data_IF_734472867337
#
_entry.id   IF_734472867337
#
_cell.length_a   1.000
_cell.length_b   1.000
_cell.length_c   1.000
_cell.angle_alpha   90.00
_cell.angle_beta   90.00
_cell.angle_gamma   90.00
#
_symmetry.space_group_name_H-M   'P 1'
#
loop_
_entity.id
_entity.type
_entity.pdbx_description
1 polymer ?
#
# COMPACT_ATOMS: atom_id res chain seq x y z
N UNK A 1 14.99 -17.14 -1.43
CA UNK A 1 14.03 -15.84 -2.18
C UNK A 1 14.14 -14.56 -1.26
N UNK A 2 13.47 -13.85 -2.36
CA UNK A 2 13.23 -12.89 -1.75
C UNK A 2 12.39 -12.49 -0.66
N UNK A 3 12.08 -11.65 0.40
CA UNK A 3 11.01 -11.73 1.48
C UNK A 3 9.72 -11.05 0.54
N UNK A 4 10.06 -10.05 0.19
CA UNK A 4 8.65 -9.52 -1.32
C UNK A 4 7.87 -10.62 -1.43
N UNK A 5 9.24 -11.98 -2.79
CA UNK A 5 8.93 -12.25 -3.45
C UNK A 5 7.72 -13.87 -2.80
N UNK A 6 8.33 -14.18 -1.48
CA UNK A 6 7.49 -15.20 -0.76
C UNK A 6 6.05 -14.42 0.11
N UNK A 7 6.42 -13.79 0.28
CA UNK A 7 4.90 -12.79 0.77
C UNK A 7 3.87 -12.52 -0.44
N UNK A 8 4.36 -11.92 -1.67
CA UNK A 8 3.11 -12.07 -2.65
C UNK A 8 2.70 -13.43 -2.89
N UNK A 9 3.66 -14.54 -2.58
CA UNK A 9 2.92 -15.76 -2.74
C UNK A 9 1.79 -16.03 -1.57
N UNK A 10 2.00 -15.54 -0.40
CA UNK A 10 1.30 -16.17 0.46
C UNK A 10 0.00 -14.52 0.28
N UNK A 11 0.09 -13.59 0.17
CA UNK A 11 -0.96 -13.02 -0.42
C UNK A 11 -1.77 -13.01 -1.38
N UNK A 12 -1.47 -13.58 -2.82
CA UNK A 12 -1.93 -13.97 -3.68
C UNK A 12 -2.45 -15.34 -3.62
N UNK A 13 -2.33 -16.38 -2.82
CA UNK A 13 -3.00 -16.97 -2.30
C UNK A 13 -4.56 -16.86 -1.17
N UNK A 14 -4.18 -16.12 -0.70
CA UNK A 14 -5.60 -15.33 0.12
C UNK A 14 -6.74 -14.60 -0.64
N UNK A 15 -5.69 -13.88 -1.45
CA UNK A 15 -6.63 -13.12 -2.61
C UNK A 15 -7.83 -14.13 -3.44
N UNK A 16 -7.13 -15.53 -3.99
CA UNK A 16 -7.26 -16.50 -4.60
C UNK A 16 -8.53 -17.09 -3.78
N UNK A 17 -8.51 -16.89 -2.49
CA UNK A 17 -9.40 -17.39 -1.75
C UNK A 17 -10.51 -17.03 -1.51
N UNK A 18 -10.28 -15.39 -1.45
CA UNK A 18 -11.59 -14.80 -0.87
C UNK A 18 -12.44 -13.95 -2.12
N UNK A 19 -11.77 -13.86 -3.24
CA UNK A 19 -12.33 -12.96 -4.47
C UNK A 19 -12.20 -14.16 -5.77
N UNK A 20 -14.00 -14.68 -5.80
CA UNK A 20 -14.34 -15.50 -6.45
C UNK A 20 -14.48 -14.96 -8.31
N UNK A 21 -14.83 -13.62 -8.46
CA UNK A 21 -15.07 -12.56 -9.02
C UNK A 21 -13.31 -12.46 -10.19
N UNK A 22 -13.12 -12.54 -11.44
CA UNK A 22 -11.84 -12.49 -12.20
C UNK A 22 -11.66 -11.34 -12.19
N UNK A 23 -12.68 -10.30 -12.54
CA UNK A 23 -12.23 -9.05 -12.41
C UNK A 23 -11.79 -7.87 -11.57
N UNK A 24 -12.33 -8.53 -10.37
CA UNK A 24 -11.68 -7.99 -9.14
C UNK A 24 -10.79 -8.68 -8.94
N UNK A 25 -10.30 -9.83 -8.68
CA UNK A 25 -9.51 -10.56 -8.24
C UNK A 25 -7.76 -9.50 -9.08
N UNK A 26 -8.04 -9.33 -10.70
CA UNK A 26 -7.13 -8.53 -11.61
C UNK A 26 -7.08 -7.45 -10.72
N UNK A 27 -8.23 -6.30 -10.88
CA UNK A 27 -8.00 -5.33 -10.32
C UNK A 27 -6.98 -4.93 -8.58
N UNK A 28 -7.49 -6.26 -7.52
CA UNK A 28 -6.76 -6.21 -6.73
C UNK A 28 -5.48 -6.59 -6.91
N UNK A 29 -5.07 -7.40 -7.92
CA UNK A 29 -3.67 -7.55 -8.21
C UNK A 29 -2.69 -6.08 -8.73
N UNK A 30 -3.53 -5.41 -9.66
CA UNK A 30 -2.73 -4.38 -10.12
C UNK A 30 -2.99 -3.27 -8.65
N UNK A 31 -3.73 -3.12 -8.24
CA UNK A 31 -3.45 -2.37 -6.58
C UNK A 31 -2.51 -2.03 -6.11
N UNK A 32 -2.38 -3.59 -5.91
CA UNK A 32 -1.51 -4.18 -4.79
C UNK A 32 0.03 -4.29 -5.33
N UNK A 33 0.29 -4.49 -6.21
CA UNK A 33 1.42 -4.05 -7.29
C UNK A 33 2.07 -2.83 -7.37
N UNK A 34 0.77 -1.99 -7.98
CA UNK A 34 0.98 -0.72 -8.56
C UNK A 34 1.49 -0.34 -7.74
N UNK A 35 0.86 -0.56 -6.45
CA UNK A 35 1.12 0.19 -4.68
C UNK A 35 2.97 0.24 -4.34
N UNK A 36 2.92 -1.24 -4.82
CA UNK A 36 4.40 -1.46 -3.72
C UNK A 36 5.18 -1.31 -4.74
N UNK A 37 5.26 -1.05 -5.81
CA UNK A 37 6.50 -0.31 -7.05
C UNK A 37 6.27 1.10 -6.39
N UNK A 38 5.05 1.86 -6.36
CA UNK A 38 5.23 3.11 -6.09
C UNK A 38 5.99 3.54 -5.24
N UNK A 39 5.91 2.40 -3.70
CA UNK A 39 6.21 1.98 -2.49
C UNK A 39 7.63 2.76 -2.32
N UNK A 40 7.94 1.53 -3.51
CA UNK A 40 9.70 1.52 -3.60
C UNK A 40 10.16 2.55 -4.11
N UNK A 41 9.66 3.03 -5.08
CA UNK A 41 10.19 4.21 -5.50
C UNK A 41 10.03 5.74 -5.02
N UNK A 42 9.22 5.78 -3.90
CA UNK A 42 9.28 6.86 -3.51
C UNK A 42 10.40 6.46 -1.74
N UNK A 43 10.28 5.08 -0.84
CA UNK A 43 10.90 5.11 -0.79
C UNK A 43 12.24 5.33 -0.92
N UNK A 44 12.94 5.19 -1.89
CA UNK A 44 14.05 5.21 -2.47
C UNK A 44 14.57 6.48 -2.48
N UNK A 45 13.89 7.54 -2.82
CA UNK A 45 14.18 8.56 -3.80
C UNK A 45 14.21 9.56 -2.09
N UNK A 46 13.31 9.44 -1.04
CA UNK A 46 13.51 9.85 0.46
C UNK A 46 13.98 9.23 1.46
N UNK A 47 15.39 7.83 1.00
CA UNK A 47 15.87 7.24 1.52
C UNK A 47 15.72 6.41 2.83
N UNK A 48 14.18 5.97 3.04
CA UNK A 48 13.38 5.33 3.74
C UNK A 48 13.80 3.78 3.09
N UNK A 49 13.40 2.96 4.09
CA UNK A 49 13.79 1.43 3.62
C UNK A 49 12.55 0.88 3.06
N UNK A 50 12.50 0.87 1.46
CA UNK A 50 11.95 0.58 0.42
C UNK A 50 12.06 -1.18 0.37
N UNK A 51 12.57 -1.46 1.38
CA UNK A 51 11.63 -3.43 1.40
C UNK A 51 10.22 -3.16 2.10
N UNK A 52 10.66 -2.48 3.26
CA UNK A 52 9.55 -2.56 4.21
C UNK A 52 8.28 -1.88 3.33
N UNK A 53 8.45 -0.72 3.40
CA UNK A 53 7.68 0.25 2.28
C UNK A 53 6.61 -0.57 1.11
N UNK A 54 7.71 -1.53 0.53
CA UNK A 54 7.00 -2.32 -0.41
C UNK A 54 6.59 -3.71 0.17
N UNK A 55 6.78 -3.90 1.27
CA UNK A 55 5.83 -5.24 2.05
C UNK A 55 4.81 -4.42 2.53
N UNK A 56 4.83 -3.54 3.53
CA UNK A 56 3.56 -2.68 3.91
C UNK A 56 2.33 -2.10 2.42
N UNK A 57 3.04 -2.09 1.60
CA UNK A 57 2.27 -1.56 0.00
C UNK A 57 1.75 -3.11 -0.19
N UNK A 58 1.98 -4.04 -0.35
CA UNK A 58 1.33 -5.61 -0.64
C UNK A 58 0.43 -5.75 0.46
N UNK A 59 0.46 -5.23 1.82
CA UNK A 59 -0.52 -6.04 2.70
C UNK A 59 -1.72 -4.90 3.32
N UNK A 60 -1.10 -3.50 2.35
CA UNK A 60 -2.20 -2.70 2.76
C UNK A 60 -3.66 -2.84 2.91
N UNK A 61 -4.33 -3.42 1.88
CA UNK A 61 -5.90 -3.10 1.91
C UNK A 61 -6.14 -5.03 2.03
N UNK A 62 -4.99 -5.52 2.35
CA UNK A 62 -5.53 -7.18 2.55
C UNK A 62 -6.75 -7.42 3.20
N UNK A 63 -7.27 -6.82 4.49
CA UNK A 63 -8.59 -7.28 5.36
C UNK A 63 -9.59 -6.57 4.23
N UNK A 64 -9.37 -5.18 3.64
CA UNK A 64 -10.42 -5.34 2.49
C UNK A 64 -11.25 -6.24 1.77
N UNK A 65 -9.69 -6.95 0.98
CA UNK A 65 -9.93 -7.81 0.01
C UNK A 65 -10.29 -9.11 0.56
N UNK A 66 -9.98 -9.64 1.67
CA UNK A 66 -10.23 -10.81 2.78
C UNK A 66 -12.04 -10.78 3.03
N UNK A 67 -12.15 -9.60 3.63
CA UNK A 67 -13.60 -9.08 4.01
C UNK A 67 -14.20 -8.61 3.33
N UNK A 68 -14.19 -8.66 2.36
CA UNK A 68 -15.11 -7.73 1.44
C UNK A 68 -15.42 -6.37 1.68
N UNK A 69 -15.15 -5.72 2.56
CA UNK A 69 -15.35 -4.29 2.75
C UNK A 69 -14.19 -3.74 3.55
N UNK A 70 -14.57 -2.17 3.01
CA UNK A 70 -13.71 -1.29 3.12
C UNK A 70 -14.06 -0.41 4.71
N UNK A 71 -14.74 -1.16 5.34
CA UNK A 71 -14.97 -0.57 6.96
C UNK A 71 -13.68 -0.96 7.80
N UNK A 72 -13.47 0.12 8.59
CA UNK A 72 -11.87 0.20 9.02
C UNK A 72 -11.04 -0.78 8.82
N UNK A 73 -10.82 -0.88 7.71
CA UNK A 73 -9.87 -1.64 6.36
C UNK A 73 -8.84 -1.28 6.88
N UNK A 74 -8.22 -0.49 7.37
CA UNK A 74 -6.83 -0.33 7.67
C UNK A 74 -6.34 -0.62 9.24
N UNK A 75 -7.00 -0.51 10.02
CA UNK A 75 -6.78 -0.92 11.31
C UNK A 75 -6.50 -2.72 11.38
N UNK A 76 -7.58 -3.04 10.68
CA UNK A 76 -7.96 -4.25 10.67
C UNK A 76 -7.03 -4.97 9.47
N UNK A 77 -6.64 -4.33 8.82
CA UNK A 77 -5.23 -4.76 7.66
C UNK A 77 -3.65 -4.62 8.27
N UNK A 78 -4.00 -3.74 9.53
CA UNK A 78 -2.83 -4.04 10.57
C UNK A 78 -2.68 -5.04 11.17
N UNK A 79 -3.35 -5.80 12.20
CA UNK A 79 -3.71 -6.56 12.58
C UNK A 79 -3.45 -7.94 11.68
N UNK A 80 -4.20 -8.28 10.27
CA UNK A 80 -3.85 -8.85 9.44
C UNK A 80 -2.66 -9.32 9.14
N UNK A 81 -2.19 -8.22 8.99
CA UNK A 81 -0.86 -7.77 8.07
C UNK A 81 0.48 -8.47 9.39
N UNK A 82 0.70 -8.00 10.64
CA UNK A 82 0.63 -8.77 11.78
C UNK A 82 1.25 -10.26 11.65
N UNK A 83 0.01 -11.08 11.75
CA UNK A 83 -0.48 -12.17 11.64
C UNK A 83 0.63 -13.18 10.60
N UNK A 84 0.37 -12.36 9.53
CA UNK A 84 0.50 -13.10 7.86
C UNK A 84 2.41 -12.85 8.47
N UNK A 85 2.57 -11.44 8.77
CA UNK A 85 4.13 -11.77 8.84
C UNK A 85 4.74 -12.61 9.69
N UNK A 86 4.08 -12.86 10.93
CA UNK A 86 4.66 -13.53 11.87
C UNK A 86 4.60 -15.26 11.58
N UNK A 87 3.39 -15.41 11.44
CA UNK A 87 3.31 -16.79 10.74
C UNK A 87 4.23 -17.50 9.93
N UNK A 88 4.42 -16.60 8.97
CA UNK A 88 5.10 -16.86 7.51
C UNK A 88 7.14 -16.74 7.70
N UNK A 89 7.12 -16.00 9.06
CA UNK A 89 8.78 -15.57 9.39
C UNK A 89 8.86 -14.50 8.33
N UNK A 90 8.56 -13.63 8.12
CA UNK A 90 8.91 -12.61 7.00
C UNK A 90 9.16 -11.24 6.97
N UNK A 91 9.19 -11.32 8.40
CA UNK A 91 9.96 -9.85 8.84
C UNK A 91 10.38 -10.14 10.55
N UNK A 92 11.13 -9.20 11.09
CA UNK A 92 11.90 -9.22 12.28
C UNK A 92 10.04 -8.47 13.23
N UNK A 93 10.26 -8.42 14.67
CA UNK A 93 9.50 -7.57 15.40
C UNK A 93 9.37 -6.20 15.72
N UNK A 94 10.48 -5.59 15.54
CA UNK A 94 10.85 -4.03 14.90
C UNK A 94 11.00 -3.73 13.33
N UNK A 95 10.58 -4.77 12.69
CA UNK A 95 10.07 -4.02 11.33
C UNK A 95 8.50 -4.52 11.08
N UNK A 96 8.35 -5.43 11.87
CA UNK A 96 6.57 -5.84 11.39
C UNK A 96 5.86 -4.59 12.44
N UNK A 97 6.31 -3.85 13.61
CA UNK A 97 5.80 -2.63 14.06
C UNK A 97 6.13 -1.75 13.02
N UNK A 98 7.14 -1.26 12.33
CA UNK A 98 6.65 -0.39 11.56
C UNK A 98 6.23 -0.66 10.46
N UNK A 99 5.82 -1.51 9.52
CA UNK A 99 4.82 -2.07 8.33
C UNK A 99 3.44 -2.01 9.14
N UNK A 100 3.37 -2.28 9.98
CA UNK A 100 2.17 -2.28 10.72
C UNK A 100 1.29 -0.91 11.14
N UNK A 101 2.55 -0.04 11.41
CA UNK A 101 2.03 1.20 11.47
C UNK A 101 2.02 2.05 10.33
N UNK A 102 2.36 1.69 9.46
CA UNK A 102 2.36 2.26 8.14
C UNK A 102 1.01 1.57 7.27
N UNK A 103 0.29 0.68 7.69
CA UNK A 103 -0.76 -0.15 7.67
C UNK A 103 -1.87 0.80 8.04
N UNK A 104 -1.90 0.47 9.06
CA UNK A 104 -3.00 1.25 10.47
C UNK A 104 -3.51 2.77 9.57
N UNK A 105 -2.03 3.67 9.56
CA UNK A 105 -2.37 4.81 8.97
C UNK A 105 -2.89 5.20 7.85
N UNK A 106 -3.24 4.25 7.08
CA UNK A 106 -2.81 4.65 5.23
C UNK A 106 -3.89 5.14 4.73
N UNK A 107 -4.91 4.99 5.13
CA UNK A 107 -6.25 5.43 4.95
C UNK A 107 -6.64 7.14 5.29
N UNK A 108 -5.53 7.50 7.04
CA UNK A 108 -5.98 8.91 6.86
C UNK A 108 -4.56 9.77 6.34
N UNK A 109 -5.50 10.11 4.75
CA UNK A 109 -4.72 11.33 3.82
C UNK A 109 -4.34 12.66 4.09
N UNK A 110 -5.04 13.08 5.63
CA UNK A 110 -5.38 14.20 6.01
C UNK A 110 -3.90 14.51 7.05
N UNK A 111 -3.56 13.28 7.66
CA UNK A 111 -2.95 13.18 8.79
C UNK A 111 -1.43 13.20 8.28
N UNK A 112 -0.29 14.01 9.06
CA UNK A 112 0.94 13.41 9.12
C UNK A 112 1.64 12.50 9.84
N UNK A 113 1.99 11.67 9.52
CA UNK A 113 2.28 10.40 10.88
C UNK A 113 4.24 9.83 10.19
N UNK A 114 4.55 9.23 10.92
CA UNK A 114 5.79 8.72 10.28
C UNK A 114 6.17 8.60 8.99
N UNK A 115 7.63 8.56 8.80
CA UNK A 115 8.29 8.70 7.45
C UNK A 115 7.98 7.87 6.87
N UNK A 116 7.73 6.18 7.28
CA UNK A 116 7.11 5.47 6.02
C UNK A 116 5.86 5.42 5.96
N UNK A 117 4.68 5.84 6.75
CA UNK A 117 3.40 5.51 7.08
C UNK A 117 3.15 6.40 5.99
N UNK A 118 4.06 7.79 5.66
CA UNK A 118 3.75 9.04 4.68
C UNK A 118 3.84 8.53 3.32
N UNK A 119 4.81 7.09 3.05
CA UNK A 119 5.64 6.56 2.24
C UNK A 119 4.20 6.17 1.22
N UNK A 120 3.71 5.39 2.36
CA UNK A 120 2.63 3.88 1.53
C UNK A 120 1.46 5.29 1.38
N UNK A 121 0.91 6.32 2.40
CA UNK A 121 0.00 7.16 1.87
C UNK A 121 0.40 7.63 0.74
N UNK A 122 1.27 8.35 0.39
CA UNK A 122 1.66 8.67 -1.03
C UNK A 122 1.49 8.00 -2.21
N UNK A 123 2.40 5.94 -1.64
CA UNK A 123 2.37 5.22 -2.98
C UNK A 123 0.96 4.95 -3.78
N UNK A 124 0.28 4.87 -2.31
CA UNK A 124 -1.58 4.67 -2.88
C UNK A 124 -2.55 5.53 -3.24
N UNK A 125 -1.97 7.06 -2.72
CA UNK A 125 -2.67 8.26 -3.98
C UNK A 125 -1.74 8.15 -5.11
N UNK A 126 -0.47 7.61 -5.59
CA UNK A 126 0.18 7.86 -6.72
C UNK A 126 -0.57 6.79 -7.27
N UNK A 127 -0.59 5.40 -6.91
CA UNK A 127 -1.62 4.64 -8.16
C UNK A 127 -2.98 5.00 -8.19
N UNK A 128 -3.70 5.44 -7.39
CA UNK A 128 -5.10 6.13 -7.35
C UNK A 128 -5.04 6.69 -9.05
N UNK A 129 -3.87 8.43 -9.15
CA UNK A 129 -4.34 9.04 -9.71
C UNK A 129 -3.15 8.82 -11.04
N UNK A 130 -2.24 8.01 -10.94
CA UNK A 130 -1.41 8.13 -12.14
C UNK A 130 -1.87 6.72 -12.75
N UNK A 131 -2.51 5.71 -12.12
CA UNK A 131 -3.46 4.84 -13.11
C UNK A 131 -4.05 4.91 -14.09
N UNK A 132 -4.71 5.97 -14.03
CA UNK A 132 -5.37 6.07 -14.99
C UNK A 132 -5.73 7.97 -14.64
N UNK A 133 -5.18 8.61 -15.32
CA UNK A 133 -5.59 9.66 -15.05
C UNK A 133 -6.21 11.08 -15.96
N UNK A 134 -7.65 9.86 -16.65
CA UNK A 134 -8.80 10.70 -16.96
C UNK A 134 -9.93 10.75 -15.63
N UNK A 135 -9.70 10.03 -14.12
CA UNK A 135 -10.73 9.97 -13.04
C UNK A 135 -10.20 11.39 -12.52
N UNK A 136 -11.13 12.48 -11.95
CA UNK A 136 -10.71 12.83 -11.28
C UNK A 136 -10.24 12.60 -9.46
N UNK A 137 -9.15 13.18 -8.97
CA UNK A 137 -8.39 13.46 -8.39
C UNK A 137 -9.01 13.18 -6.88
N UNK A 138 -9.79 12.15 -5.83
CA UNK A 138 -10.25 12.66 -4.55
C UNK A 138 -9.94 13.83 -3.71
N UNK A 139 -11.04 14.47 -3.03
CA UNK A 139 -10.41 15.66 -2.76
C UNK A 139 -9.85 15.36 -1.45
N UNK A 140 -9.71 14.42 -0.57
CA UNK A 140 -8.61 13.86 0.37
C UNK A 140 -7.41 13.58 0.32
N UNK A 141 -7.01 13.34 -1.51
CA UNK A 141 -5.58 12.94 -1.99
C UNK A 141 -5.43 14.00 -2.55
N UNK A 142 -5.48 15.06 -2.87
CA UNK A 142 -5.61 16.02 -3.71
C UNK A 142 -4.00 16.69 -3.52
N UNK A 143 -4.09 17.15 -2.39
CA UNK A 143 -2.62 17.83 -1.36
C UNK A 143 -1.90 17.26 -1.29
N UNK A 144 -1.92 15.93 -1.78
CA UNK A 144 -1.02 14.90 -1.55
C UNK A 144 -0.20 13.91 -3.32
N UNK A 145 -1.27 14.52 -4.30
CA UNK A 145 -1.48 14.15 -5.66
C UNK A 145 -0.20 15.45 -5.98
N UNK A 146 -0.57 16.65 -5.82
CA UNK A 146 0.03 18.09 -6.44
C UNK A 146 1.77 17.67 -5.81
N UNK A 147 2.03 17.75 -4.57
CA UNK A 147 3.13 17.26 -4.21
C UNK A 147 4.25 16.28 -4.82
N UNK A 148 3.20 15.34 -5.14
CA UNK A 148 3.97 14.20 -5.84
C UNK A 148 4.48 14.92 -7.16
N UNK A 149 3.66 15.44 -7.70
CA UNK A 149 3.77 15.73 -8.55
C UNK A 149 5.11 17.12 -9.17
N UNK A 150 5.39 17.81 -8.05
CA UNK A 150 6.21 18.75 -7.39
C UNK A 150 7.82 17.82 -7.59
N UNK A 151 7.46 16.73 -6.45
CA UNK A 151 8.64 16.02 -5.97
C UNK A 151 8.98 15.50 -7.03
N UNK A 152 8.40 14.63 -8.04
CA UNK A 152 8.81 13.46 -9.21
C UNK A 152 9.02 15.14 -10.26
N UNK A 153 9.03 16.26 -10.18
CA UNK A 153 9.50 17.06 -11.61
C UNK A 153 8.35 16.85 -12.54
N UNK A 154 7.21 16.47 -12.46
CA UNK A 154 6.26 16.36 -12.96
C UNK A 154 5.24 17.60 -13.56
N UNK A 155 4.49 17.83 -14.80
CA UNK A 155 3.66 19.27 -15.19
C UNK A 155 2.55 19.35 -13.92
N UNK A 156 1.67 19.94 -13.63
CA UNK A 156 0.71 20.82 -13.20
C UNK A 156 -0.33 20.58 -14.12
N UNK A 157 -0.81 19.35 -14.01
CA UNK A 157 -2.27 19.45 -14.90
C UNK A 157 -3.38 20.65 -14.81
N UNK A 158 -3.78 21.59 -15.06
CA UNK A 158 -4.42 22.35 -15.35
C UNK A 158 -6.08 21.92 -15.64
#
# INVERSE_FOLDING_TARGET
MSRIKELRKVVGSKLRESITDAEKLESAYAHLYGVSLAATVIAEKRGENSALASMAAMLHDIAAYVNGTYDDHAHRGADMAKEILLRNALAKPKEIDIICSAIYHHDDKLVKDEPLDEVLKDADVMHHTFNDLAKPVKEKELARYLALRQEFGLPVQE
#
